data_IF_108054373835
#
_entry.id   IF_108054373835
#
_cell.length_a   1.000
_cell.length_b   1.000
_cell.length_c   1.000
_cell.angle_alpha   90.00
_cell.angle_beta   90.00
_cell.angle_gamma   90.00
#
_symmetry.space_group_name_H-M   'P 1'
#
loop_
_entity.id
_entity.type
_entity.pdbx_description
1 polymer ?
#
# COMPACT_ATOMS: atom_id res chain seq x y z
N UNK A 1 8.08 20.59 -3.13
CA UNK A 1 6.82 19.66 -3.21
C UNK A 1 6.41 19.17 -1.65
N UNK A 2 5.46 19.08 -1.71
CA UNK A 2 4.25 19.25 -0.42
C UNK A 2 4.69 17.52 0.23
N UNK A 3 4.50 17.32 1.39
CA UNK A 3 4.49 15.91 2.24
C UNK A 3 3.15 15.49 2.33
N UNK A 4 2.46 14.95 1.60
CA UNK A 4 0.92 14.02 1.87
C UNK A 4 1.09 13.06 2.28
N UNK A 5 0.09 13.11 3.38
CA UNK A 5 0.11 12.10 4.56
C UNK A 5 -1.68 11.63 4.30
N UNK A 6 -1.52 10.03 5.05
CA UNK A 6 -3.04 9.87 4.78
C UNK A 6 -3.21 8.30 6.19
N UNK A 7 -4.58 7.64 5.48
CA UNK A 7 -4.33 6.56 6.05
C UNK A 7 -4.39 5.12 4.73
N UNK A 8 -3.66 4.04 5.17
CA UNK A 8 -3.77 2.99 4.60
C UNK A 8 -4.12 1.90 4.92
N UNK A 9 -4.88 0.80 4.51
CA UNK A 9 -5.19 -0.55 4.65
C UNK A 9 -4.89 -1.41 4.07
N UNK A 10 -4.24 -2.70 4.48
CA UNK A 10 -4.22 -3.87 3.44
C UNK A 10 -4.25 -4.95 4.56
N UNK A 11 -5.13 -5.46 3.71
CA UNK A 11 -6.02 -7.20 3.79
C UNK A 11 -5.24 -8.06 3.30
N UNK A 12 -4.63 -9.19 3.88
CA UNK A 12 -4.11 -10.33 3.53
C UNK A 12 -4.99 -11.30 4.16
N UNK A 13 -5.73 -12.45 3.66
CA UNK A 13 -6.64 -13.65 3.83
C UNK A 13 -6.51 -14.86 3.16
N UNK A 14 -6.96 -15.65 3.38
CA UNK A 14 -7.33 -16.97 2.55
C UNK A 14 -8.40 -16.86 1.69
N UNK A 15 -7.75 -16.39 -0.19
CA UNK A 15 -8.41 -15.94 -0.60
C UNK A 15 -8.98 -14.76 -0.92
N UNK A 16 -8.39 -14.08 -0.16
CA UNK A 16 -8.67 -12.32 -0.03
C UNK A 16 -7.24 -11.68 0.11
N UNK A 17 -7.30 -10.16 -1.08
CA UNK A 17 -6.32 -9.32 -0.65
C UNK A 17 -7.18 -8.21 -1.12
N UNK A 18 -7.02 -6.91 -0.23
CA UNK A 18 -6.89 -6.02 -0.14
C UNK A 18 -6.30 -4.77 0.09
N UNK A 19 -6.37 -3.79 -0.50
CA UNK A 19 -5.60 -2.51 -0.58
C UNK A 19 -6.32 -1.15 -0.49
N UNK A 20 -6.62 -0.64 0.82
CA UNK A 20 -7.43 0.75 0.68
C UNK A 20 -6.47 1.81 1.56
N UNK A 21 -6.35 3.03 0.10
CA UNK A 21 -5.61 4.17 0.62
C UNK A 21 -6.23 5.37 0.71
N UNK A 22 -6.62 6.24 1.81
CA UNK A 22 -7.19 7.22 2.13
C UNK A 22 -6.43 8.50 1.51
N UNK A 23 -7.06 9.60 1.67
CA UNK A 23 -6.48 11.31 1.61
C UNK A 23 -8.28 12.16 1.92
N UNK A 24 -7.45 13.58 1.82
CA UNK A 24 -8.46 14.13 1.94
C UNK A 24 -9.74 14.25 0.92
N UNK A 25 -9.42 14.11 -0.55
CA UNK A 25 -10.07 14.32 -1.30
C UNK A 25 -11.25 13.06 -1.84
N UNK A 26 -10.46 11.88 -1.34
CA UNK A 26 -11.12 10.38 -1.62
C UNK A 26 -10.62 9.31 -1.11
N UNK A 27 -11.07 8.14 -1.56
CA UNK A 27 -10.42 6.71 -1.22
C UNK A 27 -10.52 6.04 -2.71
N UNK A 28 -9.34 5.61 -2.56
CA UNK A 28 -8.24 4.05 -3.36
C UNK A 28 -9.02 3.00 -2.79
N UNK A 29 -9.45 1.98 -3.80
CA UNK A 29 -9.75 0.77 -2.88
C UNK A 29 -9.42 -0.13 -4.19
N UNK A 30 -9.10 -1.43 -4.12
CA UNK A 30 -8.39 -2.74 -5.04
C UNK A 30 -8.63 -3.63 -4.03
N UNK A 31 -9.26 -4.70 -4.83
CA UNK A 31 -9.32 -5.89 -4.11
C UNK A 31 -9.28 -7.19 -4.90
N UNK A 32 -8.94 -8.72 -4.38
CA UNK A 32 -9.39 -9.45 -5.17
C UNK A 32 -9.67 -10.60 -4.10
N UNK A 33 -10.97 -10.65 -4.18
CA UNK A 33 -11.85 -11.16 -3.60
C UNK A 33 -11.76 -13.29 -4.08
N UNK A 34 -12.01 -14.03 -4.00
CA UNK A 34 -11.83 -15.31 -4.46
C UNK A 34 -12.06 -15.49 -6.12
N UNK A 35 -11.03 -14.59 -6.75
CA UNK A 35 -10.41 -14.66 -8.30
C UNK A 35 -11.53 -13.51 -8.21
N UNK A 36 -11.84 -12.67 -8.06
CA UNK A 36 -12.95 -11.08 -8.33
C UNK A 36 -12.25 -10.00 -8.17
N UNK A 37 -11.62 -9.60 -8.96
CA UNK A 37 -10.82 -8.13 -8.66
C UNK A 37 -11.80 -7.04 -8.89
N UNK A 38 -11.74 -6.16 -8.34
CA UNK A 38 -12.13 -4.76 -8.05
C UNK A 38 -11.28 -3.58 -7.63
N UNK A 39 -11.09 -3.18 -8.61
CA UNK A 39 -10.18 -1.33 -8.15
C UNK A 39 -11.02 0.00 -8.82
N UNK A 40 -11.06 0.61 -8.12
CA UNK A 40 -12.01 1.91 -7.71
C UNK A 40 -11.02 3.11 -6.89
N UNK A 41 -11.18 4.58 -7.63
CA UNK A 41 -10.79 5.49 -6.64
C UNK A 41 -12.80 6.32 -6.56
N UNK A 42 -12.84 6.10 -4.95
CA UNK A 42 -14.03 6.92 -4.67
C UNK A 42 -14.17 8.50 -4.24
N UNK A 43 -15.03 9.33 -4.72
CA UNK A 43 -14.42 10.89 -4.39
C UNK A 43 -15.58 11.19 -3.77
N UNK A 44 -16.45 12.38 -3.71
CA UNK A 44 -17.90 12.89 -2.77
C UNK A 44 -18.59 12.76 -3.87
N UNK A 45 -18.56 12.79 -5.24
CA UNK A 45 -19.00 12.79 -6.43
C UNK A 45 -19.34 11.67 -7.22
N UNK A 46 -18.31 11.02 -7.34
CA UNK A 46 -17.33 9.50 -8.23
C UNK A 46 -17.68 8.52 -7.51
N UNK A 47 -17.52 7.59 -8.51
CA UNK A 47 -17.03 5.98 -8.52
C UNK A 47 -16.19 5.89 -9.85
N UNK A 48 -15.21 6.03 -9.86
CA UNK A 48 -14.23 5.59 -10.87
C UNK A 48 -13.53 4.51 -11.33
N UNK A 49 -14.38 3.74 -11.15
CA UNK A 49 -13.54 1.90 -11.34
C UNK A 49 -12.47 2.02 -12.54
N UNK A 50 -11.23 1.28 -12.31
CA UNK A 50 -9.94 2.06 -12.62
C UNK A 50 -9.52 0.42 -13.40
N UNK A 51 -9.49 0.13 -14.56
CA UNK A 51 -9.29 -1.05 -15.27
C UNK A 51 -7.52 -0.90 -15.49
N UNK A 52 -7.05 -0.78 -14.91
CA UNK A 52 -5.26 -1.02 -15.68
C UNK A 52 -4.85 -2.05 -14.60
N UNK A 53 -4.12 -2.35 -14.97
CA UNK A 53 -3.52 -3.68 -14.43
C UNK A 53 -2.23 -3.40 -14.04
N UNK A 54 -2.02 -2.05 -13.64
CA UNK A 54 -0.85 -1.61 -12.30
C UNK A 54 -1.40 -1.51 -11.08
N UNK A 55 -2.47 -1.33 -11.11
CA UNK A 55 -3.26 -1.49 -10.01
C UNK A 55 -3.26 -3.34 -9.06
N UNK A 56 -3.76 -3.46 -9.76
CA UNK A 56 -3.49 -5.40 -9.89
C UNK A 56 -2.31 -5.84 -9.30
N UNK A 57 -1.32 -5.19 -10.37
CA UNK A 57 0.54 -5.66 -9.52
C UNK A 57 0.67 -5.06 -8.52
N UNK A 58 0.27 -3.38 -8.01
CA UNK A 58 0.06 -2.94 -6.59
C UNK A 58 0.04 -3.69 -5.41
N UNK A 59 -1.57 -4.30 -5.98
CA UNK A 59 -2.08 -5.31 -4.80
C UNK A 59 -1.14 -6.12 -4.39
N UNK A 60 -0.91 -7.08 -5.57
CA UNK A 60 -0.25 -8.23 -5.59
C UNK A 60 1.34 -7.93 -5.20
N UNK A 61 1.88 -6.65 -5.21
CA UNK A 61 3.29 -6.67 -4.65
C UNK A 61 3.29 -6.16 -2.91
N UNK A 62 2.21 -5.60 -2.41
CA UNK A 62 2.46 -5.64 -1.01
C UNK A 62 2.34 -7.03 -0.46
N UNK A 63 1.43 -8.24 -1.51
CA UNK A 63 1.47 -9.67 -0.15
C UNK A 63 2.49 -9.95 0.07
N UNK A 64 3.80 -10.26 -0.73
CA UNK A 64 5.01 -10.54 0.21
C UNK A 64 5.51 -9.80 0.73
N UNK A 65 5.64 -8.61 1.13
CA UNK A 65 5.83 -7.49 1.92
C UNK A 65 5.09 -7.91 3.19
N UNK A 66 3.91 -7.70 3.02
CA UNK A 66 2.92 -7.89 4.83
C UNK A 66 3.27 -9.66 5.30
N UNK A 67 3.81 -10.48 3.93
CA UNK A 67 3.94 -11.80 4.77
C UNK A 67 5.24 -11.57 5.31
N UNK A 68 6.18 -10.56 5.15
CA UNK A 68 7.71 -10.47 5.49
C UNK A 68 7.11 -9.81 6.84
N UNK A 69 6.21 -8.86 6.94
CA UNK A 69 5.61 -8.30 8.23
C UNK A 69 5.07 -9.33 9.10
N UNK A 70 4.12 -10.34 8.66
CA UNK A 70 3.49 -11.07 9.89
C UNK A 70 4.64 -12.12 10.12
N UNK A 71 5.52 -12.64 9.60
CA UNK A 71 6.47 -13.43 9.84
C UNK A 71 7.70 -12.83 10.61
N UNK A 72 7.86 -11.37 10.62
CA UNK A 72 8.72 -10.65 11.35
C UNK A 72 8.30 -9.92 12.76
N UNK A 73 6.84 -9.59 12.96
CA UNK A 73 6.15 -10.06 13.66
C UNK A 73 5.31 -11.07 15.08
N UNK A 74 5.28 -11.60 14.20
CA UNK A 74 4.35 -13.12 14.90
C UNK A 74 2.75 -12.47 15.10
N UNK A 75 2.26 -11.77 14.38
CA UNK A 75 0.76 -10.92 14.50
C UNK A 75 -0.20 -12.18 13.90
N UNK A 76 -1.28 -11.90 14.28
CA UNK A 76 -2.37 -12.76 13.96
C UNK A 76 -3.11 -11.72 12.89
N UNK A 77 -3.07 -10.76 12.88
CA UNK A 77 -4.28 -9.63 12.19
C UNK A 77 -3.90 -10.02 10.37
N UNK A 78 -5.09 -10.00 10.10
CA UNK A 78 -5.25 -10.27 8.96
C UNK A 78 -5.38 -8.71 8.02
N UNK A 79 -6.03 -8.17 8.79
CA UNK A 79 -5.90 -6.69 8.24
C UNK A 79 -4.79 -5.81 8.94
N UNK A 80 -3.85 -5.03 7.99
CA UNK A 80 -3.04 -4.36 8.65
C UNK A 80 -3.31 -2.40 8.89
N UNK A 81 -3.98 -1.76 9.44
CA UNK A 81 -4.25 -0.07 9.49
C UNK A 81 -2.90 0.70 9.72
N UNK A 82 -2.51 1.94 9.10
CA UNK A 82 -1.96 2.14 9.58
C UNK A 82 -1.76 3.64 8.87
N UNK A 83 -0.79 4.69 9.25
CA UNK A 83 -0.49 6.11 8.55
C UNK A 83 0.60 6.27 7.32
N UNK A 84 0.27 6.81 6.23
CA UNK A 84 0.97 6.66 5.09
C UNK A 84 1.49 8.52 5.08
N UNK A 85 3.00 8.42 4.77
CA UNK A 85 3.77 9.50 4.46
C UNK A 85 4.33 9.39 3.00
N UNK A 86 4.13 10.18 2.07
CA UNK A 86 4.74 11.04 0.74
C UNK A 86 5.26 11.87 0.12
N UNK A 87 6.44 11.83 0.20
CA UNK A 87 7.33 13.13 0.02
C UNK A 87 8.25 12.85 -1.94
N UNK A 88 6.70 11.89 -2.65
CA UNK A 88 7.48 12.43 -4.36
C UNK A 88 8.43 11.27 -3.87
N UNK A 89 9.73 11.24 -3.88
CA UNK A 89 10.87 10.34 -3.69
C UNK A 89 10.72 8.53 -2.66
N UNK A 90 10.09 8.77 -1.94
CA UNK A 90 9.78 7.72 -1.10
C UNK A 90 8.40 8.07 -0.44
N UNK A 91 7.50 6.37 -0.30
CA UNK A 91 6.44 6.46 0.39
C UNK A 91 6.86 5.72 1.57
N UNK A 92 6.50 5.62 2.84
CA UNK A 92 6.61 5.41 3.73
C UNK A 92 5.16 4.71 4.44
N UNK A 93 5.24 3.26 4.73
CA UNK A 93 3.70 3.12 5.41
C UNK A 93 3.83 1.98 6.98
N UNK A 94 3.56 2.99 7.39
CA UNK A 94 3.17 2.74 9.50
C UNK A 94 1.90 1.93 9.74
N UNK A 95 2.18 0.23 9.13
CA UNK A 95 0.96 -0.50 9.92
C UNK A 95 0.92 -0.53 11.81
N UNK A 96 0.01 -0.77 11.98
CA UNK A 96 0.10 -1.32 13.43
C UNK A 96 0.48 -3.10 13.05
N UNK A 97 0.73 -3.56 14.40
CA UNK A 97 1.17 -5.09 13.95
C UNK A 97 0.59 -5.88 15.33
N UNK A 98 0.56 -4.71 16.86
CA UNK A 98 -0.23 -5.04 17.93
C UNK A 98 -0.99 -3.20 18.18
N UNK A 99 -1.51 -3.53 18.96
CA UNK A 99 -1.80 -2.03 19.65
C UNK A 99 -0.95 -0.92 19.75
N UNK A 100 0.07 -1.33 20.68
CA UNK A 100 1.12 -0.45 20.70
C UNK A 100 2.10 -0.68 19.74
N UNK A 101 2.17 -0.97 18.54
CA UNK A 101 3.35 -1.68 17.97
C UNK A 101 3.41 -0.81 16.72
N UNK A 102 4.17 -0.59 15.39
CA UNK A 102 3.96 -0.23 14.67
C UNK A 102 5.13 -0.70 13.64
N UNK A 103 5.21 -1.18 12.09
CA UNK A 103 6.54 -1.27 11.40
C UNK A 103 6.48 -0.58 10.62
N UNK A 104 7.97 -0.18 10.21
CA UNK A 104 7.92 0.82 8.93
C UNK A 104 8.43 0.17 7.91
N UNK A 105 7.19 0.13 6.92
CA UNK A 105 7.81 0.02 5.09
C UNK A 105 8.05 1.08 4.46
N UNK A 106 8.92 1.22 4.39
CA UNK A 106 9.83 2.27 3.17
C UNK A 106 9.83 1.83 1.49
N UNK A 107 9.68 2.37 0.78
CA UNK A 107 9.41 2.33 -1.02
C UNK A 107 9.75 3.50 -1.19
N UNK A 108 10.68 3.34 -2.04
CA UNK A 108 12.09 4.25 -2.85
C UNK A 108 11.80 3.63 -4.19
N UNK A 109 12.28 4.42 -5.27
CA UNK A 109 12.90 3.44 -6.72
C UNK A 109 13.45 2.75 -6.68
N UNK A 110 14.92 2.60 -5.06
CA UNK A 110 15.49 1.90 -5.53
C UNK A 110 15.20 0.63 -4.78
N UNK A 111 14.36 -0.05 -3.67
CA UNK A 111 14.06 -0.45 -2.97
C UNK A 111 13.04 -0.64 -2.16
N UNK A 112 12.78 -1.92 -1.69
CA UNK A 112 11.57 -1.54 -0.51
C UNK A 112 12.45 -1.83 0.96
N UNK A 113 11.63 -1.50 1.79
CA UNK A 113 12.68 -1.41 3.44
C UNK A 113 11.62 -1.63 4.81
N UNK A 114 11.77 -2.82 5.33
CA UNK A 114 10.77 -2.95 6.23
C UNK A 114 11.48 -3.28 7.40
N UNK A 115 11.31 -2.25 8.28
CA UNK A 115 11.79 -2.12 9.77
C UNK A 115 10.80 -2.20 10.86
N UNK A 116 11.60 -3.11 11.64
CA UNK A 116 10.85 -3.56 13.50
C UNK A 116 11.98 -3.73 14.89
N UNK A 117 12.19 -2.60 15.45
CA UNK A 117 12.96 -2.28 15.94
C UNK A 117 14.04 -2.49 15.48
N UNK A 118 15.14 -3.22 15.90
CA UNK A 118 16.33 -3.65 15.60
C UNK A 118 16.25 -4.11 14.33
N UNK A 119 15.40 -4.94 13.94
CA UNK A 119 15.37 -5.73 12.27
C UNK A 119 15.05 -5.09 11.36
N UNK A 120 16.00 -5.57 10.18
CA UNK A 120 15.79 -4.62 8.74
C UNK A 120 15.99 -5.97 8.18
N UNK A 121 14.60 -5.77 6.63
CA UNK A 121 14.85 -6.33 5.79
C UNK A 121 14.44 -5.45 4.42
N UNK A 122 15.37 -5.82 3.30
CA UNK A 122 15.63 -4.97 2.37
C UNK A 122 14.73 -6.45 1.24
N UNK A 123 14.39 -6.23 0.17
CA UNK A 123 13.24 -6.44 -1.08
C UNK A 123 13.89 -5.37 -1.77
N UNK A 124 14.65 -6.12 -2.88
CA UNK A 124 15.29 -5.82 -4.23
C UNK A 124 13.94 -6.14 -5.60
N UNK A 125 13.25 -7.32 -5.26
CA UNK A 125 12.58 -7.56 -6.43
C UNK A 125 11.24 -8.22 -5.38
N UNK A 126 10.04 -7.49 -5.68
CA UNK A 126 8.29 -8.19 -5.65
C UNK A 126 9.07 -9.30 -6.41
N UNK A 127 8.62 -11.15 -6.68
CA UNK A 127 8.58 -11.45 -7.26
C UNK A 127 7.49 -11.34 -8.61
N UNK A 128 8.23 -11.51 -9.88
CA UNK A 128 7.50 -11.13 -10.75
C UNK A 128 7.52 -9.88 -11.60
N UNK A 129 8.41 -9.31 -12.22
CA UNK A 129 7.93 -7.99 -13.37
C UNK A 129 7.86 -6.88 -12.49
N UNK A 130 7.13 -6.24 -11.48
CA UNK A 130 6.86 -5.20 -10.31
C UNK A 130 7.68 -4.35 -9.66
N UNK A 131 8.64 -3.35 -10.03
CA UNK A 131 9.52 -3.38 -9.38
C UNK A 131 9.52 -1.75 -8.41
N UNK A 132 10.17 -1.34 -6.93
CA UNK A 132 10.45 -0.24 -6.09
C UNK A 132 9.55 0.59 -6.89
N UNK A 133 10.39 1.18 -8.15
CA UNK A 133 9.85 1.92 -9.13
C UNK A 133 8.93 2.17 -9.62
N UNK A 134 8.37 1.03 -10.38
CA UNK A 134 6.63 1.08 -10.79
C UNK A 134 5.86 0.92 -9.11
N UNK A 135 6.32 0.56 -8.36
CA UNK A 135 5.27 0.44 -7.15
C UNK A 135 5.49 2.18 -6.46
N UNK A 136 6.23 2.63 -6.52
CA UNK A 136 5.85 4.28 -5.59
C UNK A 136 5.69 4.92 -7.06
N UNK A 137 5.74 5.00 -8.10
CA UNK A 137 5.36 5.90 -9.53
C UNK A 137 3.80 5.58 -9.54
N UNK A 138 3.09 4.04 -8.88
CA UNK A 138 1.96 3.64 -8.86
C UNK A 138 1.17 4.53 -7.63
N UNK A 139 2.18 4.58 -6.54
CA UNK A 139 1.66 4.87 -5.05
C UNK A 139 1.19 6.37 -5.59
N UNK A 140 2.11 7.35 -6.44
CA UNK A 140 2.58 8.39 -6.38
C UNK A 140 0.76 8.99 -6.80
N UNK A 141 0.66 8.27 -7.95
CA UNK A 141 -0.49 8.48 -8.82
C UNK A 141 -1.34 8.85 -8.18
N UNK A 142 -1.85 7.34 -7.15
CA UNK A 142 -3.13 6.92 -6.23
C UNK A 142 -3.18 8.69 -5.24
N UNK A 143 -1.73 8.58 -4.54
CA UNK A 143 -1.73 9.68 -3.79
C UNK A 143 -1.91 11.02 -3.91
N UNK A 144 -1.33 11.38 -5.22
CA UNK A 144 -1.46 12.93 -5.78
C UNK A 144 -3.06 13.13 -5.82
N UNK A 145 -3.54 11.49 -6.79
CA UNK A 145 -5.12 12.65 -6.95
C UNK A 145 -6.21 11.85 -5.78
N UNK A 146 -5.79 11.36 -4.91
CA UNK A 146 -6.28 11.37 -3.59
C UNK A 146 -6.24 12.94 -2.55
N UNK A 147 -4.74 13.95 -3.34
CA UNK A 147 -4.80 14.83 -2.07
C UNK A 147 -5.27 16.24 -3.02
N UNK A 148 -4.86 16.08 -4.46
CA UNK A 148 -5.41 16.93 -5.26
C UNK A 148 -6.87 17.54 -5.89
N UNK A 149 -7.31 16.16 -5.55
CA UNK A 149 -9.02 16.35 -6.12
C UNK A 149 -8.56 16.25 -7.88
N UNK A 150 -9.98 15.91 -8.95
CA UNK A 150 -9.67 15.65 -10.12
C UNK A 150 -8.96 16.74 -10.36
N UNK A 151 -7.72 17.26 -11.34
CA UNK A 151 -7.10 17.93 -12.20
C UNK A 151 -8.71 17.45 -13.64
#
# INVERSE_FOLDING_TARGET
MAILTGLMSFTKGHGIRALSITGPKGLFVSQVINGVMLTAVINEHDYVRLDDERFGKLLFAFSPIISKVIKMTDTNYYTFLGRYVYSGERFTYEPYVDIMKTITISITKRSVRIIYGENKVNLKRTKKGYTPREMLDTLGYIIEKLHSGNA
#
